data_IF_338231725128
#
_entry.id   IF_338231725128
#
_cell.length_a   1.000
_cell.length_b   1.000
_cell.length_c   1.000
_cell.angle_alpha   90.00
_cell.angle_beta   90.00
_cell.angle_gamma   90.00
#
_symmetry.space_group_name_H-M   'P 1'
#
loop_
_entity.id
_entity.type
_entity.pdbx_description
1 polymer ?
#
# COMPACT_ATOMS: atom_id res chain seq x y z
N UNK A 1 -19.98 -11.36 -16.66
CA UNK A 1 -18.78 -11.47 -16.10
C UNK A 1 -18.02 -10.07 -16.46
N UNK A 2 -18.14 -9.34 -17.73
CA UNK A 2 -17.40 -8.21 -18.01
C UNK A 2 -18.03 -6.69 -17.20
N UNK A 3 -19.28 -6.67 -16.88
CA UNK A 3 -20.11 -5.47 -16.12
C UNK A 3 -19.58 -5.92 -15.07
N UNK A 4 -19.55 -7.11 -14.40
CA UNK A 4 -18.49 -7.11 -12.55
C UNK A 4 -17.13 -7.14 -12.75
N UNK A 5 -16.56 -7.33 -13.13
CA UNK A 5 -15.10 -7.04 -13.24
C UNK A 5 -14.53 -5.20 -13.62
N UNK A 6 -15.80 -5.01 -14.91
CA UNK A 6 -15.39 -3.53 -14.66
C UNK A 6 -15.80 -2.31 -13.73
N UNK A 7 -16.70 -3.04 -12.80
CA UNK A 7 -17.26 -2.62 -11.61
C UNK A 7 -16.36 -2.77 -10.41
N UNK A 8 -15.20 -3.68 -10.54
CA UNK A 8 -14.14 -4.41 -9.20
C UNK A 8 -13.18 -3.32 -9.96
N UNK A 9 -12.99 -3.22 -11.38
CA UNK A 9 -11.83 -2.25 -11.80
C UNK A 9 -11.59 -1.05 -11.51
N UNK A 10 -12.68 -0.06 -11.31
CA UNK A 10 -13.57 1.36 -10.77
C UNK A 10 -13.56 1.71 -9.76
N UNK A 11 -12.67 1.01 -8.65
CA UNK A 11 -13.01 0.55 -7.48
C UNK A 11 -11.60 1.81 -6.66
N UNK A 12 -11.42 1.62 -5.96
CA UNK A 12 -9.90 2.46 -5.43
C UNK A 12 -9.87 0.74 -4.34
N UNK A 13 -8.64 0.38 -4.47
CA UNK A 13 -8.59 -0.44 -3.47
C UNK A 13 -7.59 0.08 -2.40
N UNK A 14 -7.53 -0.23 -1.01
CA UNK A 14 -6.53 -0.30 -0.28
C UNK A 14 -6.31 -1.10 0.83
N UNK A 15 -4.62 -1.74 0.94
CA UNK A 15 -4.39 -2.87 1.54
C UNK A 15 -4.64 -2.62 3.17
N UNK A 16 -4.64 -3.47 4.17
CA UNK A 16 -4.64 -3.28 5.68
C UNK A 16 -4.69 -4.80 6.17
N UNK A 17 -3.62 -4.87 7.04
CA UNK A 17 -3.17 -6.17 7.73
C UNK A 17 -1.92 -6.68 7.98
N UNK A 18 -1.48 -6.15 9.05
CA UNK A 18 -0.09 -5.96 9.74
C UNK A 18 1.15 -5.62 8.59
N UNK A 19 0.96 -4.84 7.62
CA UNK A 19 1.66 -4.53 6.75
C UNK A 19 3.08 -3.77 7.60
N UNK A 20 4.46 -4.33 6.48
CA UNK A 20 5.56 -3.52 6.91
C UNK A 20 5.85 -3.18 5.77
N UNK A 21 7.23 -2.39 5.91
CA UNK A 21 8.26 -1.50 4.69
C UNK A 21 8.02 -2.43 3.51
N UNK A 22 8.45 -3.89 3.90
CA UNK A 22 9.08 -4.93 2.75
C UNK A 22 7.61 -5.52 2.29
N UNK A 23 6.65 -5.12 2.25
CA UNK A 23 5.07 -5.82 1.54
C UNK A 23 4.83 -4.51 0.04
N UNK A 24 5.22 -3.27 0.37
CA UNK A 24 4.79 -2.64 -0.13
C UNK A 24 4.82 -2.93 -1.80
N UNK A 25 5.98 -3.44 -2.55
CA UNK A 25 5.78 -3.78 -3.78
C UNK A 25 5.49 -4.59 -4.15
N UNK A 26 4.72 -6.04 -3.23
CA UNK A 26 4.02 -6.93 -4.27
C UNK A 26 2.41 -6.58 -3.58
N UNK A 27 2.23 -5.51 -2.69
CA UNK A 27 0.52 -5.04 -2.71
C UNK A 27 0.15 -4.44 -3.70
N UNK A 28 0.97 -3.56 -3.78
CA UNK A 28 0.94 -2.21 -5.10
C UNK A 28 1.17 -3.77 -6.37
N UNK A 29 2.06 -4.35 -6.94
CA UNK A 29 1.78 -4.82 -8.04
C UNK A 29 0.51 -6.24 -7.95
N UNK A 30 -0.03 -6.59 -7.32
CA UNK A 30 -1.16 -7.28 -6.82
C UNK A 30 -2.70 -6.06 -7.33
N UNK A 31 -2.37 -4.79 -7.33
CA UNK A 31 -3.58 -3.80 -7.95
C UNK A 31 -3.87 -3.15 -7.01
N UNK A 32 -3.40 -3.16 -5.59
CA UNK A 32 -3.57 -1.90 -4.48
C UNK A 32 -3.11 -0.41 -5.07
N UNK A 33 -4.66 -0.01 -4.35
CA UNK A 33 -4.30 1.76 -5.14
C UNK A 33 -3.60 2.16 -4.19
N UNK A 34 -3.63 2.03 -2.32
CA UNK A 34 -3.30 2.09 -1.37
C UNK A 34 -2.92 1.18 -0.40
N UNK A 35 -1.96 1.62 0.82
CA UNK A 35 -1.92 1.07 2.29
C UNK A 35 -2.90 1.68 3.38
N UNK A 36 -3.05 1.10 4.20
CA UNK A 36 -3.35 1.46 5.33
C UNK A 36 -2.56 0.91 6.75
N UNK A 37 -1.50 1.81 7.44
CA UNK A 37 -0.53 1.25 8.49
C UNK A 37 -1.26 1.96 9.55
N UNK A 38 -0.75 0.43 10.73
CA UNK A 38 -1.04 1.34 12.02
C UNK A 38 -0.04 0.81 13.04
N UNK A 39 0.29 -0.39 13.47
CA UNK A 39 0.89 -0.91 14.59
C UNK A 39 2.08 -0.85 14.21
N UNK A 40 2.86 -0.80 12.93
CA UNK A 40 4.07 -0.36 12.83
C UNK A 40 4.64 0.86 12.36
N UNK A 41 3.62 2.16 12.45
CA UNK A 41 3.71 3.10 12.74
C UNK A 41 3.52 3.51 13.74
N UNK A 42 2.67 3.45 14.33
CA UNK A 42 2.14 3.61 16.31
C UNK A 42 3.12 3.27 17.30
N UNK A 43 3.85 2.30 16.94
CA UNK A 43 4.48 1.08 17.60
C UNK A 43 6.45 1.99 17.31
N UNK A 44 6.19 2.91 16.43
CA UNK A 44 7.96 3.24 15.82
C UNK A 44 8.55 3.97 17.13
N UNK A 45 9.47 4.61 17.26
CA UNK A 45 10.33 4.99 17.86
C UNK A 45 10.54 6.27 17.37
N UNK A 46 10.69 6.28 15.56
CA UNK A 46 10.87 7.21 14.84
C UNK A 46 9.64 7.54 13.74
N UNK A 47 8.13 7.80 14.46
CA UNK A 47 7.90 7.80 13.88
C UNK A 47 7.40 8.67 12.46
N UNK A 48 8.23 9.91 12.50
CA UNK A 48 7.97 10.33 11.14
C UNK A 48 8.98 9.93 10.07
N UNK A 49 10.40 9.25 10.39
CA UNK A 49 11.37 8.82 9.54
C UNK A 49 10.54 7.19 9.05
N UNK A 50 9.56 6.33 9.71
CA UNK A 50 8.72 5.51 9.94
C UNK A 50 7.76 6.23 8.63
N UNK A 51 6.92 6.65 8.89
CA UNK A 51 6.28 7.32 7.66
C UNK A 51 6.77 7.70 6.45
N UNK A 52 7.62 8.43 6.33
CA UNK A 52 8.42 8.60 4.85
C UNK A 52 9.05 7.73 4.51
N UNK A 53 9.64 6.62 5.20
CA UNK A 53 9.78 5.33 4.67
C UNK A 53 8.80 4.44 3.93
N UNK A 54 7.87 4.71 4.25
CA UNK A 54 6.67 4.35 3.94
C UNK A 54 6.34 4.55 2.48
N UNK A 55 6.21 6.22 3.27
CA UNK A 55 5.70 6.61 1.58
C UNK A 55 7.06 6.38 0.22
N UNK A 56 8.70 6.81 0.55
CA UNK A 56 9.77 6.61 -0.27
C UNK A 56 8.93 5.25 -1.35
N UNK A 57 8.60 4.16 -0.46
CA UNK A 57 8.70 2.77 -0.69
C UNK A 57 8.18 3.00 -1.59
N UNK A 58 6.65 3.02 -1.08
CA UNK A 58 5.66 3.46 -2.07
C UNK A 58 5.52 4.16 -3.41
N UNK A 59 6.24 4.76 -3.41
CA UNK A 59 6.57 5.56 -4.12
C UNK A 59 7.07 5.45 -5.64
N UNK A 60 8.59 4.09 -4.93
CA UNK A 60 9.56 3.77 -6.01
C UNK A 60 8.53 2.67 -6.23
N UNK A 61 7.62 2.14 -5.52
CA UNK A 61 6.67 0.46 -6.22
C UNK A 61 5.70 1.22 -7.39
N UNK A 62 5.53 2.16 -7.49
CA UNK A 62 4.35 3.04 -8.53
C UNK A 62 5.17 3.64 -9.64
N UNK A 63 6.56 3.67 -9.60
CA UNK A 63 7.24 3.82 -10.74
C UNK A 63 8.02 2.59 -11.46
N UNK A 64 7.41 1.24 -10.46
CA UNK A 64 8.33 0.28 -11.31
C UNK A 64 7.23 -0.23 -12.14
N UNK A 65 5.91 0.37 -12.90
CA UNK A 65 5.37 0.33 -13.99
C UNK A 65 5.19 0.97 -15.13
#
# INVERSE_FOLDING_TARGET
>A
MQLVDNFIKSRQIVAIGGIGQNDIEPIIKAGANGIAVISAIARSKEIEQTCKSFRSRFDLALKSE
#
